data_IF_803460521687
#
_entry.id   IF_803460521687
#
_cell.length_a   1.000
_cell.length_b   1.000
_cell.length_c   1.000
_cell.angle_alpha   90.00
_cell.angle_beta   90.00
_cell.angle_gamma   90.00
#
_symmetry.space_group_name_H-M   'P 1'
#
loop_
_entity.id
_entity.type
_entity.pdbx_description
1 polymer ?
#
# COMPACT_ATOMS: atom_id res chain seq x y z
N UNK A 1 -17.53 2.99 -17.94
CA UNK A 1 -16.80 1.58 -18.55
C UNK A 1 -14.96 1.82 -18.41
N UNK A 2 -14.39 2.43 -19.71
CA UNK A 2 -13.34 2.57 -19.74
C UNK A 2 -12.44 2.35 -18.33
N UNK A 3 -12.57 3.43 -17.52
CA UNK A 3 -11.57 3.56 -16.27
C UNK A 3 -11.37 2.56 -15.21
N UNK A 4 -12.05 1.36 -15.37
CA UNK A 4 -12.50 0.65 -14.26
C UNK A 4 -11.10 -0.48 -15.46
N UNK A 5 -11.26 -0.57 -16.55
CA UNK A 5 -10.32 -1.56 -17.49
C UNK A 5 -8.90 -0.44 -17.32
N UNK A 6 -8.58 0.63 -17.31
CA UNK A 6 -7.54 1.49 -16.92
C UNK A 6 -6.73 1.18 -15.73
N UNK A 7 -6.93 1.66 -14.84
CA UNK A 7 -6.72 1.28 -13.81
C UNK A 7 -5.73 0.10 -12.63
N UNK A 8 -6.62 -0.87 -13.34
CA UNK A 8 -5.41 -1.44 -12.76
C UNK A 8 -3.52 -1.78 -14.16
N UNK A 9 -4.32 -1.31 -15.46
CA UNK A 9 -2.94 -1.07 -15.95
C UNK A 9 -2.39 -0.02 -16.10
N UNK A 10 -2.48 1.14 -15.26
CA UNK A 10 -1.83 1.98 -14.72
C UNK A 10 -1.44 2.07 -13.76
N UNK A 11 -1.82 1.17 -12.41
CA UNK A 11 -1.23 0.46 -11.55
C UNK A 11 -0.39 -0.34 -11.64
N UNK A 12 -0.25 -1.15 -12.87
CA UNK A 12 0.60 -1.77 -13.06
C UNK A 12 1.69 -1.74 -13.59
N UNK A 13 2.22 -0.58 -14.73
CA UNK A 13 2.63 0.58 -15.09
C UNK A 13 4.04 1.12 -13.87
N UNK A 14 2.31 1.48 -12.74
CA UNK A 14 3.20 2.26 -11.94
C UNK A 14 4.38 1.69 -10.96
N UNK A 15 3.72 0.17 -11.16
CA UNK A 15 4.57 -0.60 -10.23
C UNK A 15 5.51 -1.50 -11.05
N UNK A 16 5.62 -1.37 -12.29
CA UNK A 16 6.82 -1.89 -12.81
C UNK A 16 8.01 -0.47 -12.50
N UNK A 17 7.53 0.50 -13.41
CA UNK A 17 8.49 1.83 -13.03
C UNK A 17 9.29 1.91 -11.40
N UNK A 18 8.40 1.77 -10.67
CA UNK A 18 9.04 1.51 -9.43
C UNK A 18 9.62 0.39 -9.21
N UNK A 19 9.53 -0.77 -9.42
CA UNK A 19 10.45 -1.86 -9.44
C UNK A 19 11.68 -1.80 -10.39
N UNK A 20 12.05 -1.54 -11.78
CA UNK A 20 13.00 -0.76 -11.91
C UNK A 20 13.76 -0.14 -11.36
N UNK A 21 13.15 1.09 -10.62
CA UNK A 21 13.81 2.39 -9.92
C UNK A 21 14.51 1.85 -8.61
N UNK A 22 13.85 0.95 -8.30
CA UNK A 22 14.30 0.01 -7.07
C UNK A 22 15.58 -0.74 -7.17
N UNK A 23 15.78 -1.27 -8.26
CA UNK A 23 17.09 -2.07 -8.72
C UNK A 23 18.46 -1.45 -8.76
N UNK A 24 18.11 0.13 -8.71
CA UNK A 24 19.07 1.27 -8.83
C UNK A 24 20.04 1.42 -7.31
N UNK A 25 19.31 0.96 -6.37
CA UNK A 25 19.54 1.37 -5.11
C UNK A 25 20.59 0.41 -5.14
N UNK A 26 22.30 1.50 -4.76
CA UNK A 26 23.61 0.65 -4.49
C UNK A 26 23.10 -0.10 -3.29
N UNK A 27 23.67 -1.55 -3.90
CA UNK A 27 24.47 -2.09 -2.66
C UNK A 27 25.21 -1.66 -1.50
N UNK A 28 24.74 -0.82 -0.48
CA UNK A 28 25.79 -0.74 0.22
C UNK A 28 26.11 -1.90 1.04
N UNK A 29 27.09 -2.51 0.57
CA UNK A 29 27.73 -3.44 1.77
C UNK A 29 27.15 -4.65 2.57
N UNK A 30 25.85 -4.67 2.41
CA UNK A 30 25.21 -6.04 3.30
C UNK A 30 25.17 -6.95 2.73
N UNK A 31 26.01 -8.19 3.23
CA UNK A 31 26.13 -9.49 2.83
C UNK A 31 25.24 -9.78 1.99
N UNK A 32 25.89 -10.68 0.55
CA UNK A 32 24.94 -10.99 -0.86
C UNK A 32 23.84 -11.43 -0.46
N UNK A 33 23.18 -10.96 -0.92
CA UNK A 33 21.53 -11.37 -0.76
C UNK A 33 20.37 -10.85 -0.50
N UNK A 34 20.70 -9.56 0.40
CA UNK A 34 19.83 -8.66 1.32
C UNK A 34 19.55 -7.18 0.75
N UNK A 35 19.89 -6.61 -0.21
CA UNK A 35 20.14 -5.41 -0.33
C UNK A 35 18.87 -4.54 -0.24
N UNK A 36 19.00 -3.44 -0.10
CA UNK A 36 17.64 -2.30 0.27
C UNK A 36 16.62 -1.99 -1.19
N UNK A 37 17.14 -2.10 -2.18
CA UNK A 37 16.41 -2.99 -3.28
C UNK A 37 15.61 -4.20 -3.64
N UNK A 38 15.79 -5.12 -2.53
CA UNK A 38 15.40 -6.16 -2.50
C UNK A 38 13.59 -6.04 -2.47
N UNK A 39 13.46 -5.11 -0.70
CA UNK A 39 11.93 -5.47 -0.18
C UNK A 39 11.24 -4.52 -1.31
N UNK A 40 11.73 -3.44 -1.61
CA UNK A 40 11.25 -2.79 -3.21
C UNK A 40 10.73 -3.22 -4.25
N UNK A 41 11.74 -4.36 -4.52
CA UNK A 41 11.43 -5.16 -5.40
C UNK A 41 9.91 -6.17 -5.43
N UNK A 42 10.35 -7.03 -4.07
CA UNK A 42 9.07 -7.84 -4.02
C UNK A 42 7.61 -7.10 -3.98
N UNK A 43 7.92 -5.94 -3.25
CA UNK A 43 6.42 -5.13 -3.35
C UNK A 43 6.05 -5.00 -4.67
N UNK A 44 6.66 -4.66 -5.65
CA UNK A 44 6.67 -4.10 -6.87
C UNK A 44 6.02 -5.41 -7.91
N UNK A 45 7.29 -6.61 -7.39
CA UNK A 45 6.20 -7.78 -7.99
C UNK A 45 5.23 -8.02 -7.67
N UNK A 46 4.96 -7.94 -6.57
CA UNK A 46 3.37 -8.67 -6.06
C UNK A 46 2.49 -7.79 -6.39
N UNK A 47 2.45 -6.38 -7.00
CA UNK A 47 1.45 -5.52 -6.84
C UNK A 47 1.38 -5.85 -8.75
N UNK A 48 2.39 -5.92 -9.48
CA UNK A 48 2.58 -6.07 -10.57
C UNK A 48 1.84 -7.53 -10.75
N UNK A 49 1.77 -8.72 -10.28
CA UNK A 49 0.79 -10.02 -10.27
C UNK A 49 -0.25 -9.58 -9.87
N UNK A 50 -0.81 -9.09 -8.58
CA UNK A 50 -2.38 -8.50 -8.48
C UNK A 50 -2.96 -7.84 -9.60
N UNK A 51 -2.32 -6.53 -9.67
CA UNK A 51 -3.03 -5.16 -11.12
C UNK A 51 -3.17 -6.19 -12.31
N UNK A 52 -2.16 -7.11 -12.63
CA UNK A 52 -2.26 -7.77 -14.03
C UNK A 52 -3.54 -9.01 -13.69
N UNK A 53 -3.48 -9.90 -13.15
CA UNK A 53 -4.82 -10.83 -12.57
C UNK A 53 -6.06 -9.93 -12.66
N UNK A 54 -6.13 -8.43 -12.02
CA UNK A 54 -7.45 -8.02 -11.96
C UNK A 54 -7.39 -7.13 -13.35
N UNK A 55 -6.45 -7.17 -14.23
CA UNK A 55 -7.09 -6.61 -15.53
C UNK A 55 -7.19 -7.31 -16.49
N UNK A 56 -6.91 -8.99 -16.09
CA UNK A 56 -7.23 -9.88 -16.78
C UNK A 56 -8.56 -10.30 -16.59
N UNK A 57 -9.42 -10.54 -15.06
CA UNK A 57 -10.49 -10.79 -14.87
C UNK A 57 -11.50 -9.84 -15.28
N UNK A 58 -10.92 -7.95 -15.77
CA UNK A 58 -12.17 -7.21 -15.66
C UNK A 58 -12.48 -7.14 -17.27
N UNK A 59 -11.05 -7.58 -18.24
CA UNK A 59 -10.96 -7.73 -19.78
C UNK A 59 -12.13 -9.26 -19.62
N UNK A 60 -11.70 -10.45 -19.22
CA UNK A 60 -12.89 -11.55 -19.42
C UNK A 60 -13.89 -11.28 -18.96
N UNK A 61 -14.66 -10.93 -17.58
CA UNK A 61 -15.43 -9.95 -17.16
C UNK A 61 -16.74 -8.85 -18.56
N UNK A 62 -15.49 -7.96 -19.36
CA UNK A 62 -15.94 -7.29 -20.44
C UNK A 62 -16.46 -8.24 -21.37
N UNK A 63 -15.91 -9.24 -21.92
CA UNK A 63 -16.08 -9.85 -22.96
C UNK A 63 -17.15 -11.12 -22.69
N UNK A 64 -17.13 -11.54 -21.72
CA UNK A 64 -18.38 -12.66 -20.99
C UNK A 64 -19.68 -11.78 -21.22
N UNK A 65 -19.95 -10.48 -21.00
CA UNK A 65 -21.06 -9.86 -20.77
C UNK A 65 -22.61 -9.79 -21.46
N UNK A 66 -23.62 -10.90 -21.29
CA UNK A 66 -24.46 -10.59 -21.77
C UNK A 66 -25.19 -8.76 -21.82
N UNK A 67 -25.25 -8.38 -22.91
CA UNK A 67 -26.52 -7.00 -22.82
C UNK A 67 -27.35 -7.28 -21.71
N UNK A 68 -27.30 -6.01 -20.93
CA UNK A 68 -28.55 -6.11 -19.83
C UNK A 68 -28.04 -6.01 -18.37
N UNK A 69 -26.82 -6.43 -17.70
CA UNK A 69 -26.19 -5.49 -16.73
C UNK A 69 -25.85 -4.32 -16.26
N UNK A 70 -26.73 -3.53 -15.84
CA UNK A 70 -26.90 -2.15 -15.91
C UNK A 70 -25.43 -2.34 -14.51
N UNK A 71 -24.39 -2.39 -14.32
CA UNK A 71 -23.67 -1.72 -13.27
C UNK A 71 -23.28 -0.28 -12.28
N UNK A 72 -24.50 -0.25 -11.61
CA UNK A 72 -24.49 1.37 -10.99
C UNK A 72 -22.75 1.59 -10.52
N UNK A 73 -22.18 2.78 -10.72
CA UNK A 73 -21.22 3.25 -10.62
C UNK A 73 -21.23 4.32 -9.47
N UNK A 74 -21.89 4.46 -8.55
CA UNK A 74 -22.17 5.50 -7.58
C UNK A 74 -21.26 5.04 -6.68
N UNK A 75 -19.96 5.84 -7.12
CA UNK A 75 -18.90 6.01 -6.03
C UNK A 75 -19.78 6.81 -5.03
N UNK A 76 -20.16 6.35 -3.85
CA UNK A 76 -20.93 7.55 -3.12
C UNK A 76 -19.67 8.34 -3.02
N UNK A 77 -20.05 10.11 -2.46
CA UNK A 77 -19.31 11.21 -2.83
C UNK A 77 -18.68 10.72 -0.91
N UNK A 78 -19.27 10.38 -0.53
CA UNK A 78 -18.41 9.42 1.12
C UNK A 78 -17.47 8.61 0.57
N UNK A 79 -17.22 7.99 -0.12
CA UNK A 79 -16.25 6.59 -0.56
C UNK A 79 -15.18 7.35 -1.10
N UNK A 80 -15.58 7.98 -1.76
CA UNK A 80 -14.57 8.88 -2.74
C UNK A 80 -13.75 10.27 -1.15
N UNK A 81 -14.51 10.59 -0.49
CA UNK A 81 -13.95 11.79 0.86
C UNK A 81 -12.97 10.66 1.34
N UNK A 82 -13.58 9.69 1.66
CA UNK A 82 -12.79 8.57 2.91
C UNK A 82 -11.56 8.26 1.80
N UNK A 83 -11.68 8.06 0.68
CA UNK A 83 -10.10 7.40 -0.30
C UNK A 83 -9.35 8.89 -0.01
N UNK A 84 -9.42 10.03 -0.28
CA UNK A 84 -8.95 11.06 -0.15
C UNK A 84 -8.22 11.26 0.98
N UNK A 85 -8.77 11.06 2.14
CA UNK A 85 -8.34 11.44 3.58
C UNK A 85 -7.51 10.16 3.53
N UNK A 86 -7.97 8.64 3.23
CA UNK A 86 -6.70 8.05 3.59
C UNK A 86 -5.08 8.01 2.56
N UNK A 87 -5.16 8.58 1.49
CA UNK A 87 -3.98 9.13 1.05
C UNK A 87 -3.58 10.44 1.62
N UNK A 88 -3.91 11.48 2.22
CA UNK A 88 -3.91 12.87 2.82
C UNK A 88 -3.08 11.77 4.22
N UNK A 89 -3.70 11.36 5.04
CA UNK A 89 -2.99 10.34 6.23
C UNK A 89 -1.58 10.04 5.94
N UNK A 90 -1.87 8.89 4.48
CA UNK A 90 -0.57 8.35 4.38
C UNK A 90 0.50 9.60 3.80
N UNK A 91 0.43 10.29 3.32
CA UNK A 91 1.62 11.71 2.93
C UNK A 91 2.06 12.28 4.67
N UNK A 92 0.83 12.44 5.09
CA UNK A 92 1.50 13.12 6.27
C UNK A 92 1.80 12.08 7.39
N UNK A 93 1.53 10.59 7.51
CA UNK A 93 3.03 9.96 7.91
C UNK A 93 4.03 9.28 7.53
N UNK A 94 4.51 9.96 5.68
CA UNK A 94 5.47 10.18 5.73
C UNK A 94 6.45 11.13 5.71
N UNK A 95 5.93 12.56 5.93
CA UNK A 95 6.28 13.67 6.44
C UNK A 95 6.40 13.28 7.78
N UNK A 96 5.70 13.47 9.07
CA UNK A 96 5.81 13.16 10.23
C UNK A 96 7.24 12.06 10.42
N UNK A 97 7.41 10.87 9.92
CA UNK A 97 7.86 10.17 10.43
C UNK A 97 9.87 10.71 10.78
N UNK A 98 10.69 11.10 9.82
CA UNK A 98 11.42 12.27 10.75
C UNK A 98 11.99 12.74 11.96
N UNK A 99 10.58 12.91 12.16
CA UNK A 99 10.37 13.93 13.54
C UNK A 99 10.09 12.86 14.87
N UNK A 100 9.41 11.89 14.33
CA UNK A 100 8.76 10.98 15.43
C UNK A 100 8.95 9.74 15.30
N UNK A 101 9.98 9.25 14.41
CA UNK A 101 10.22 8.19 14.23
C UNK A 101 9.03 7.19 13.65
N UNK A 102 9.51 6.05 13.09
CA UNK A 102 9.05 4.68 12.35
C UNK A 102 7.68 4.67 12.95
N UNK A 103 7.67 4.00 14.52
CA UNK A 103 6.83 3.37 14.97
C UNK A 103 5.65 4.14 15.05
N UNK A 104 5.93 5.78 15.94
CA UNK A 104 5.18 6.49 16.18
C UNK A 104 4.41 7.03 15.28
N UNK A 105 4.98 7.11 13.95
CA UNK A 105 4.41 7.62 12.65
C UNK A 105 2.85 6.47 12.23
N UNK A 106 4.02 4.90 11.68
CA UNK A 106 3.18 4.04 12.19
C UNK A 106 1.76 3.70 12.88
N UNK A 107 2.21 3.89 13.92
CA UNK A 107 1.09 3.37 14.98
C UNK A 107 0.05 4.76 14.55
N UNK A 108 0.11 5.77 14.48
CA UNK A 108 -0.72 6.80 14.75
C UNK A 108 -1.26 6.73 12.95
N UNK A 109 -0.13 6.52 11.94
CA UNK A 109 -1.25 6.21 10.77
C UNK A 109 -2.24 5.28 10.76
N UNK A 110 -2.09 4.14 11.18
CA UNK A 110 -2.80 2.44 11.05
C UNK A 110 -3.99 2.91 12.32
N UNK A 111 -4.06 3.63 13.37
CA UNK A 111 -5.27 3.60 14.35
C UNK A 111 -6.15 5.08 13.60
N UNK A 112 -5.24 6.09 12.62
CA UNK A 112 -5.98 6.61 12.25
C UNK A 112 -7.04 6.25 10.81
N UNK A 113 -6.46 5.52 10.37
CA UNK A 113 -7.25 4.38 9.28
C UNK A 113 -7.77 3.96 9.51
N UNK A 114 -7.78 3.14 10.98
CA UNK A 114 -8.99 2.18 11.43
C UNK A 114 -10.13 3.17 12.23
N UNK A 115 -10.09 4.10 12.67
CA UNK A 115 -10.67 5.23 12.87
C UNK A 115 -11.73 5.48 11.45
N UNK A 116 -11.68 5.89 10.54
CA UNK A 116 -12.22 6.39 9.60
C UNK A 116 -12.67 5.11 8.43
N UNK A 117 -12.11 3.92 8.56
CA UNK A 117 -12.91 2.72 8.40
C UNK A 117 -13.99 2.36 9.03
N UNK A 118 -14.24 2.82 10.40
CA UNK A 118 -14.86 2.69 11.40
C UNK A 118 -15.36 1.47 12.80
N UNK A 119 -13.43 1.00 12.64
CA UNK A 119 -13.51 0.35 13.69
C UNK A 119 -13.55 0.67 14.98
N UNK A 120 -14.63 -0.03 16.11
CA UNK A 120 -14.54 0.52 17.31
C UNK A 120 -14.93 -0.78 18.26
N UNK A 121 -14.22 -0.77 19.39
CA UNK A 121 -13.86 0.06 19.95
C UNK A 121 -12.49 1.04 19.79
N UNK A 122 -12.22 1.89 20.39
CA UNK A 122 -11.16 2.74 20.29
C UNK A 122 -9.84 2.05 20.66
N UNK A 123 -10.17 1.50 22.07
CA UNK A 123 -9.06 0.67 22.73
C UNK A 123 -8.59 -0.40 21.81
N UNK A 124 -9.15 -0.90 21.55
CA UNK A 124 -8.94 -2.35 20.51
C UNK A 124 -7.84 -1.70 19.12
N UNK A 125 -8.56 -0.99 18.30
CA UNK A 125 -7.59 -0.06 17.33
C UNK A 125 -6.35 0.41 17.69
N UNK A 126 -6.30 1.05 19.17
CA UNK A 126 -5.34 1.39 19.68
C UNK A 126 -4.32 -0.13 19.49
N UNK A 127 -4.29 -0.60 20.08
CA UNK A 127 -3.50 -1.77 20.34
C UNK A 127 -3.11 -3.04 19.43
N UNK A 128 -3.84 -3.09 18.35
CA UNK A 128 -3.86 -3.36 17.17
C UNK A 128 -2.98 -2.88 16.33
N UNK A 129 -2.75 -1.55 16.14
CA UNK A 129 -2.01 -0.13 15.36
C UNK A 129 -0.64 -0.26 16.02
N UNK A 130 -0.55 -0.25 17.30
CA UNK A 130 0.92 -0.55 18.16
C UNK A 130 1.36 -1.71 17.75
N UNK A 131 0.87 -2.91 18.08
CA UNK A 131 1.01 -3.92 17.49
C UNK A 131 1.42 -4.60 16.24
N UNK A 132 0.87 -3.73 15.00
CA UNK A 132 1.07 -4.07 13.56
C UNK A 132 2.39 -2.63 13.43
N UNK A 133 2.37 -1.44 14.25
CA UNK A 133 3.82 -0.70 13.60
C UNK A 133 4.76 -1.75 14.24
N UNK A 134 4.73 -2.03 15.87
CA UNK A 134 5.84 -2.54 16.56
C UNK A 134 6.60 -3.98 15.94
N UNK A 135 5.37 -4.91 15.26
CA UNK A 135 5.82 -6.02 14.88
C UNK A 135 6.82 -5.74 13.38
N UNK A 136 6.24 -4.46 12.11
CA UNK A 136 6.75 -4.14 11.38
C UNK A 136 8.01 -3.42 11.60
N UNK A 137 8.18 -2.91 12.65
CA UNK A 137 9.15 -2.30 13.42
C UNK A 137 11.02 -3.52 13.63
N UNK A 138 10.17 -4.82 14.09
CA UNK A 138 10.69 -5.56 14.57
C UNK A 138 11.30 -6.48 13.29
N UNK A 139 10.53 -6.85 12.55
CA UNK A 139 10.65 -7.46 11.24
C UNK A 139 11.29 -6.90 10.47
N UNK A 140 11.85 -5.39 10.35
CA UNK A 140 12.21 -4.75 9.53
C UNK A 140 13.76 -4.42 10.11
N UNK A 141 13.81 -4.53 11.52
CA UNK A 141 15.05 -4.28 12.17
C UNK A 141 16.01 -5.08 12.64
N UNK A 142 15.10 -6.12 12.30
CA UNK A 142 15.70 -7.73 13.15
C UNK A 142 16.03 -8.64 11.62
N UNK A 143 14.55 -8.35 11.01
CA UNK A 143 15.43 -9.19 9.59
C UNK A 143 15.48 -8.55 8.11
N UNK A 144 15.78 -7.71 8.33
CA UNK A 144 16.31 -6.70 7.46
C UNK A 144 17.69 -5.92 7.81
N UNK A 145 17.87 -5.97 9.10
CA UNK A 145 18.55 -4.79 9.09
C UNK A 145 19.07 -3.56 9.14
N UNK A 146 17.51 -3.08 8.92
CA UNK A 146 17.27 -1.59 8.51
C UNK A 146 17.36 -0.77 9.88
N UNK A 147 18.59 0.27 9.74
CA UNK A 147 18.46 1.44 10.97
C UNK A 147 17.67 2.12 10.94
N UNK A 148 16.77 2.27 11.58
CA UNK A 148 15.52 3.46 11.45
C UNK A 148 16.54 4.80 12.30
N UNK A 149 16.78 5.57 11.91
CA UNK A 149 16.33 7.15 12.44
C UNK A 149 15.49 7.37 13.64
N UNK A 150 16.40 7.57 14.50
CA UNK A 150 14.95 8.31 15.54
C UNK A 150 15.18 10.03 15.74
#
# INVERSE_FOLDING_TARGET
MIGRIFFPFVLFAVALTYGFAAQKFPSMGLQEGFGPGLFPTIIASVICIFTLIEGIRQILAFISRRPGVSINWGITSREFFNSVIVVLCVVAAVIAMPYFGFVAASTALVFILSMVMGLRPIWKSAAISFLIAGGLFLVFSEGFGVVFAF
#
